data_IF_256090148002
#
_entry.id   IF_256090148002
#
_cell.length_a   1.000
_cell.length_b   1.000
_cell.length_c   1.000
_cell.angle_alpha   90.00
_cell.angle_beta   90.00
_cell.angle_gamma   90.00
#
_symmetry.space_group_name_H-M   'P 1'
#
loop_
_entity.id
_entity.type
_entity.pdbx_description
1 polymer ?
#
# COMPACT_ATOMS: atom_id res chain seq x y z
N UNK A 1 21.09 -50.89 -32.04
CA UNK A 1 21.61 -49.71 -32.28
C UNK A 1 20.74 -48.93 -31.40
N UNK A 2 21.77 -49.12 -29.62
CA UNK A 2 20.45 -48.73 -29.03
C UNK A 2 21.05 -47.38 -28.06
N UNK A 3 20.37 -46.04 -28.70
CA UNK A 3 20.62 -44.52 -27.95
C UNK A 3 19.14 -44.15 -28.43
N UNK A 4 18.33 -44.00 -27.55
CA UNK A 4 16.90 -43.20 -27.46
C UNK A 4 16.68 -43.39 -25.74
N UNK A 5 16.18 -44.46 -25.49
CA UNK A 5 15.92 -44.60 -23.78
C UNK A 5 16.39 -43.57 -22.99
N UNK A 6 17.72 -43.13 -23.21
CA UNK A 6 18.40 -42.20 -21.85
C UNK A 6 18.01 -40.28 -21.35
N UNK A 7 17.85 -40.33 -23.41
CA UNK A 7 17.68 -38.58 -23.42
C UNK A 7 15.86 -37.96 -23.15
N UNK A 8 15.26 -39.48 -23.21
CA UNK A 8 13.68 -39.41 -22.90
C UNK A 8 13.59 -38.73 -21.37
N UNK A 9 14.18 -39.80 -20.48
CA UNK A 9 14.51 -40.15 -19.16
C UNK A 9 15.18 -38.50 -17.98
N UNK A 10 15.69 -38.33 -18.76
CA UNK A 10 16.81 -37.08 -18.45
C UNK A 10 15.84 -36.03 -18.52
N UNK A 11 14.72 -35.77 -19.53
CA UNK A 11 13.80 -34.65 -19.88
C UNK A 11 12.79 -35.10 -18.76
N UNK A 12 12.38 -36.45 -18.48
CA UNK A 12 11.10 -36.14 -17.78
C UNK A 12 11.95 -36.18 -16.36
N UNK A 13 12.78 -36.00 -15.80
CA UNK A 13 13.80 -35.93 -14.53
C UNK A 13 13.71 -33.94 -14.51
N UNK A 14 14.48 -33.45 -15.47
CA UNK A 14 13.78 -32.53 -15.15
C UNK A 14 12.44 -31.34 -15.30
N UNK A 15 11.48 -32.17 -16.07
CA UNK A 15 10.24 -32.13 -16.02
C UNK A 15 9.58 -32.25 -14.58
N UNK A 16 10.00 -33.22 -14.18
CA UNK A 16 9.44 -33.70 -12.82
C UNK A 16 10.07 -32.15 -11.45
N UNK A 17 11.28 -32.60 -11.20
CA UNK A 17 12.49 -31.60 -10.94
C UNK A 17 11.79 -29.98 -10.92
N UNK A 18 11.05 -29.49 -12.30
CA UNK A 18 10.66 -28.48 -12.49
C UNK A 18 8.81 -28.21 -11.82
N UNK A 19 8.43 -29.23 -12.19
CA UNK A 19 7.58 -29.30 -11.05
C UNK A 19 7.56 -29.83 -9.78
N UNK A 20 8.41 -30.13 -8.95
CA UNK A 20 8.55 -30.04 -8.12
C UNK A 20 8.89 -28.92 -7.20
N UNK A 21 9.65 -28.35 -7.58
CA UNK A 21 9.90 -26.83 -7.62
C UNK A 21 8.67 -25.73 -7.32
N UNK A 22 8.07 -26.41 -8.23
CA UNK A 22 6.12 -25.22 -7.76
C UNK A 22 5.46 -25.58 -7.14
N UNK A 23 5.19 -27.09 -7.10
CA UNK A 23 4.74 -27.55 -5.78
C UNK A 23 4.93 -27.43 -4.28
N UNK A 24 6.44 -27.17 -4.11
CA UNK A 24 6.91 -27.18 -2.63
C UNK A 24 7.55 -25.77 -2.09
N UNK A 25 6.99 -24.88 -3.58
CA UNK A 25 6.85 -23.20 -3.15
C UNK A 25 6.11 -22.63 -2.05
N UNK A 26 6.01 -23.34 -0.96
CA UNK A 26 5.92 -22.75 0.19
C UNK A 26 6.42 -21.94 0.46
N UNK A 27 5.79 -20.98 0.12
CA UNK A 27 7.00 -19.11 0.27
C UNK A 27 6.29 -19.20 1.72
N UNK A 28 7.42 -19.10 3.10
CA UNK A 28 7.36 -18.87 4.19
C UNK A 28 6.84 -17.29 4.03
N UNK A 29 5.93 -16.66 4.91
CA UNK A 29 5.90 -15.56 5.27
C UNK A 29 6.67 -14.63 5.18
N UNK A 30 6.90 -13.95 3.94
CA UNK A 30 8.19 -13.25 4.29
C UNK A 30 7.42 -11.47 4.60
N UNK A 31 6.87 -11.64 5.11
CA UNK A 31 6.40 -10.40 6.45
C UNK A 31 8.06 -9.52 6.26
N UNK A 32 7.97 -9.14 5.34
CA UNK A 32 9.01 -7.38 5.51
C UNK A 32 8.08 -6.07 6.79
N UNK A 33 9.27 -5.90 7.99
CA UNK A 33 8.46 -5.25 8.24
C UNK A 33 8.19 -3.71 8.03
N UNK A 34 7.22 -2.90 8.19
CA UNK A 34 7.47 -1.47 7.63
C UNK A 34 7.64 -0.68 8.49
N UNK A 35 7.81 0.81 7.79
CA UNK A 35 8.06 1.83 8.97
C UNK A 35 7.17 3.34 8.61
N UNK A 36 6.70 4.10 9.54
CA UNK A 36 6.23 5.26 9.05
C UNK A 36 7.01 6.36 9.04
N UNK A 37 7.27 6.80 7.89
CA UNK A 37 7.97 7.60 6.83
C UNK A 37 7.44 9.24 7.70
N UNK A 38 7.63 9.65 8.70
CA UNK A 38 7.16 11.03 9.77
C UNK A 38 7.74 11.98 8.99
N UNK A 39 7.56 12.96 8.65
CA UNK A 39 8.26 14.25 8.13
C UNK A 39 7.99 15.02 8.57
N UNK A 40 7.54 15.82 9.60
CA UNK A 40 7.34 16.77 10.46
C UNK A 40 8.78 17.02 11.31
N UNK A 41 9.48 17.67 10.73
CA UNK A 41 10.82 17.89 11.53
C UNK A 41 11.62 18.82 10.56
N UNK A 42 13.08 19.61 10.91
CA UNK A 42 14.18 20.68 10.60
C UNK A 42 14.62 19.90 9.97
N UNK A 43 15.27 18.11 10.32
CA UNK A 43 16.38 17.90 10.12
C UNK A 43 16.51 16.83 9.61
N UNK A 44 15.49 16.48 8.74
CA UNK A 44 15.99 15.03 8.14
C UNK A 44 16.23 14.80 6.89
N UNK A 45 17.06 14.05 6.44
CA UNK A 45 17.51 13.20 5.09
C UNK A 45 16.81 13.42 4.01
N UNK A 46 17.42 14.16 2.84
CA UNK A 46 16.26 13.97 1.65
C UNK A 46 15.94 12.56 0.94
N UNK A 47 14.78 12.52 0.87
CA UNK A 47 13.62 11.54 0.55
C UNK A 47 14.42 10.31 -0.25
N UNK A 48 15.54 10.90 -1.30
CA UNK A 48 16.29 9.40 -2.26
C UNK A 48 17.62 8.76 -1.01
N UNK A 49 18.09 9.79 -0.23
CA UNK A 49 18.49 9.25 1.48
C UNK A 49 17.59 8.20 2.07
N UNK A 50 16.67 8.79 2.11
CA UNK A 50 15.87 7.99 2.80
C UNK A 50 15.83 6.67 2.11
N UNK A 51 15.30 6.85 0.32
CA UNK A 51 15.10 5.24 0.10
C UNK A 51 16.27 3.99 0.01
N UNK A 52 17.42 4.96 -0.14
CA UNK A 52 18.84 4.33 -0.12
C UNK A 52 19.12 3.70 1.31
N UNK A 53 18.48 4.37 2.16
CA UNK A 53 18.32 3.64 3.86
C UNK A 53 17.75 2.70 4.01
N UNK A 54 16.23 2.61 3.31
CA UNK A 54 15.61 1.67 3.82
C UNK A 54 15.60 0.53 3.01
N UNK A 55 16.27 0.45 1.52
CA UNK A 55 16.54 -0.43 1.00
C UNK A 55 17.62 -1.39 1.85
N UNK A 56 19.05 -0.45 2.42
CA UNK A 56 19.83 -1.03 3.45
C UNK A 56 19.73 -1.47 3.72
N UNK A 57 18.62 -1.20 4.98
CA UNK A 57 17.25 -2.03 6.12
C UNK A 57 17.04 -2.75 5.49
N UNK A 58 16.86 -3.49 4.45
CA UNK A 58 15.62 -4.24 4.03
C UNK A 58 14.33 -3.78 4.14
N UNK A 59 13.74 -3.12 4.29
CA UNK A 59 12.61 -2.55 4.37
C UNK A 59 11.87 -2.44 3.00
N UNK A 60 11.13 -3.37 3.31
CA UNK A 60 9.84 -3.01 1.57
C UNK A 60 8.68 -2.19 1.75
N UNK A 61 7.98 -1.53 2.85
CA UNK A 61 6.65 -0.93 3.27
C UNK A 61 6.90 0.04 3.54
N UNK A 62 6.38 1.02 3.42
CA UNK A 62 6.17 2.64 4.29
C UNK A 62 4.89 3.13 4.33
N UNK A 63 4.79 3.80 5.24
CA UNK A 63 3.18 4.75 5.37
C UNK A 63 4.04 6.08 5.42
N UNK A 64 3.76 7.23 4.89
CA UNK A 64 3.49 8.38 4.45
C UNK A 64 1.74 9.35 4.95
N UNK A 65 1.70 10.37 5.59
CA UNK A 65 1.14 11.00 5.94
C UNK A 65 0.40 11.52 5.15
N UNK A 66 1.26 12.03 3.83
CA UNK A 66 0.28 13.09 2.70
C UNK A 66 0.39 12.24 1.37
N UNK A 67 0.42 12.96 0.57
CA UNK A 67 0.53 12.58 -1.36
C UNK A 67 2.09 13.34 -1.64
N UNK A 68 3.27 13.80 -0.42
CA UNK A 68 4.14 14.70 -0.98
C UNK A 68 4.44 14.12 -2.31
N UNK A 69 4.95 14.82 -3.74
CA UNK A 69 5.57 14.79 -4.81
C UNK A 69 7.25 14.20 -4.72
N UNK A 70 7.70 14.78 -3.85
CA UNK A 70 9.44 15.02 -4.13
C UNK A 70 9.83 13.37 -3.36
N UNK A 71 9.13 13.30 -2.47
CA UNK A 71 8.70 11.55 -1.97
C UNK A 71 8.46 10.43 -2.80
N UNK A 72 7.22 10.98 -3.35
CA UNK A 72 6.38 9.98 -4.59
C UNK A 72 7.44 9.94 -5.89
N UNK A 73 8.37 11.14 -6.30
CA UNK A 73 9.43 11.08 -7.06
C UNK A 73 10.72 10.23 -6.94
N UNK A 74 11.09 10.65 -5.55
CA UNK A 74 12.37 9.42 -5.55
C UNK A 74 12.36 8.24 -4.90
N UNK A 75 10.89 7.54 -4.65
CA UNK A 75 10.62 6.68 -4.77
C UNK A 75 10.43 5.48 -5.95
N UNK A 76 10.01 6.11 -7.20
CA UNK A 76 10.23 5.54 -8.46
C UNK A 76 11.17 4.78 -8.59
N UNK A 77 10.79 3.41 -9.21
CA UNK A 77 11.72 2.09 -9.57
C UNK A 77 12.79 1.74 -8.32
N UNK A 78 11.77 2.30 -6.83
CA UNK A 78 12.80 1.71 -5.67
C UNK A 78 12.20 0.06 -5.54
N UNK A 79 11.39 -0.19 -5.54
CA UNK A 79 10.63 -1.19 -5.21
C UNK A 79 9.92 -1.43 -4.14
N UNK A 80 9.54 -0.16 -3.07
CA UNK A 80 9.39 -0.22 -1.60
C UNK A 80 7.88 0.12 -2.44
N UNK A 81 7.09 -0.72 -1.57
CA UNK A 81 5.48 -0.13 -1.42
C UNK A 81 5.46 0.85 -0.32
N UNK A 82 4.00 1.75 -1.11
CA UNK A 82 4.03 2.78 -0.32
C UNK A 82 1.98 2.87 0.02
N UNK A 83 2.03 2.94 1.02
CA UNK A 83 0.72 3.38 1.80
C UNK A 83 0.95 4.91 1.85
N UNK A 84 -0.18 5.60 0.95
CA UNK A 84 -0.16 6.98 1.16
C UNK A 84 -1.64 7.51 2.04
N UNK A 85 -1.59 8.88 2.17
CA UNK A 85 -2.98 9.14 3.11
C UNK A 85 -3.72 10.29 2.47
N UNK A 86 -4.99 10.41 2.78
CA UNK A 86 -6.29 11.66 2.40
C UNK A 86 -5.72 11.76 3.85
N UNK A 87 -5.05 13.26 3.96
CA UNK A 87 -5.08 14.22 5.02
C UNK A 87 -6.80 14.24 5.46
N UNK A 88 -7.09 14.57 6.99
CA UNK A 88 -8.18 14.35 7.50
C UNK A 88 -9.06 15.93 7.48
N UNK A 89 -8.61 16.75 6.78
CA UNK A 89 -8.74 18.09 6.20
C UNK A 89 -9.82 18.42 5.41
N UNK A 90 -9.29 17.14 4.25
CA UNK A 90 -9.72 16.62 3.29
C UNK A 90 -11.39 16.07 2.98
N UNK A 91 -11.40 14.78 4.08
CA UNK A 91 -12.61 14.41 4.78
C UNK A 91 -13.71 14.41 3.81
N UNK A 92 -14.25 15.84 4.28
CA UNK A 92 -15.54 16.30 4.42
C UNK A 92 -15.60 16.78 2.63
N UNK A 93 -14.28 17.74 2.11
CA UNK A 93 -14.42 17.71 0.38
C UNK A 93 -14.74 16.49 -0.12
N UNK A 94 -13.66 15.53 -0.09
CA UNK A 94 -13.86 14.64 -0.70
C UNK A 94 -15.51 13.72 -0.50
N UNK A 95 -15.52 13.42 0.38
CA UNK A 95 -16.98 12.87 0.89
C UNK A 95 -17.91 13.53 -0.03
N UNK A 96 -18.11 14.98 -0.42
CA UNK A 96 -19.53 15.45 -0.54
C UNK A 96 -19.99 15.17 -2.10
N UNK A 97 -18.56 14.65 -2.93
CA UNK A 97 -18.61 14.79 -4.16
C UNK A 97 -17.39 13.87 -5.05
N UNK A 98 -17.87 12.79 -5.75
CA UNK A 98 -17.24 11.69 -6.87
C UNK A 98 -15.82 12.19 -7.41
N UNK A 99 -16.59 13.88 -7.68
CA UNK A 99 -15.80 14.04 -8.85
C UNK A 99 -14.23 14.81 -8.27
N UNK A 100 -14.62 15.43 -7.28
CA UNK A 100 -13.27 16.06 -5.79
C UNK A 100 -12.36 14.88 -5.80
N UNK A 101 -13.32 13.38 -5.23
CA UNK A 101 -12.18 12.21 -5.10
C UNK A 101 -11.21 11.49 -6.71
N UNK A 102 -11.98 11.90 -7.43
CA UNK A 102 -11.27 11.68 -9.05
C UNK A 102 -10.19 12.32 -9.38
N UNK A 103 -10.78 13.97 -8.81
CA UNK A 103 -9.99 14.70 -9.53
C UNK A 103 -8.50 14.61 -8.73
N UNK A 104 -8.51 14.20 -7.04
CA UNK A 104 -7.81 14.30 -6.24
C UNK A 104 -6.24 12.78 -6.26
N UNK A 105 -7.14 11.93 -6.85
CA UNK A 105 -6.58 10.61 -7.34
C UNK A 105 -6.01 11.26 -8.45
N UNK A 106 -6.14 11.73 -9.44
CA UNK A 106 -5.47 12.38 -11.27
C UNK A 106 -4.37 13.09 -10.16
N UNK A 107 -4.41 13.98 -9.61
CA UNK A 107 -3.42 15.40 -9.45
C UNK A 107 -2.19 14.45 -8.28
N UNK A 108 -2.54 13.64 -7.61
CA UNK A 108 -1.92 12.96 -6.35
C UNK A 108 -1.06 11.75 -6.40
N UNK A 109 -1.99 10.48 -7.26
CA UNK A 109 -1.81 9.21 -7.44
C UNK A 109 -1.64 9.12 -8.63
N UNK A 110 -2.65 8.84 -9.34
CA UNK A 110 -2.32 8.68 -10.55
C UNK A 110 -0.58 8.74 -11.67
N UNK A 111 -0.43 10.28 -11.56
CA UNK A 111 1.05 10.84 -12.26
C UNK A 111 2.39 9.44 -11.69
N UNK A 112 1.98 8.92 -10.40
CA UNK A 112 3.52 8.22 -9.80
C UNK A 112 3.13 6.83 -9.88
N UNK A 113 1.89 6.15 -10.41
CA UNK A 113 1.84 4.73 -10.90
C UNK A 113 2.06 4.25 -12.38
N UNK A 114 2.55 3.47 -12.96
CA UNK A 114 3.14 2.60 -11.92
C UNK A 114 4.95 2.80 -11.91
N UNK A 115 5.17 4.01 -11.63
CA UNK A 115 6.77 4.07 -11.51
C UNK A 115 7.32 4.10 -10.17
N UNK A 116 5.85 4.65 -9.23
CA UNK A 116 6.26 4.40 -7.75
C UNK A 116 5.33 3.01 -7.70
N UNK A 117 5.25 2.21 -6.42
CA UNK A 117 4.56 1.10 -6.27
C UNK A 117 3.90 1.69 -5.24
N UNK A 118 2.44 2.70 -5.02
CA UNK A 118 1.45 3.07 -4.43
C UNK A 118 0.89 1.82 -4.46
N UNK A 119 0.82 0.86 -2.47
CA UNK A 119 -0.11 -0.02 -2.86
C UNK A 119 -1.82 -0.02 -1.81
N UNK A 120 -1.60 1.15 -1.41
CA UNK A 120 -2.91 2.04 -0.85
C UNK A 120 -2.85 3.00 -0.40
N UNK A 121 -4.05 3.31 -0.07
CA UNK A 121 -4.34 4.47 0.08
C UNK A 121 -5.19 4.43 1.73
N UNK A 122 -4.54 5.23 2.47
CA UNK A 122 -5.54 5.38 3.63
C UNK A 122 -6.15 6.99 4.19
N UNK A 123 -7.66 6.57 4.29
CA UNK A 123 -8.67 7.69 4.31
C UNK A 123 -8.73 7.94 5.84
N UNK A 124 -8.15 9.20 5.85
CA UNK A 124 -7.35 9.98 7.12
C UNK A 124 -6.93 8.90 8.23
N UNK A 125 -6.15 9.50 9.51
CA UNK A 125 -5.91 9.28 10.30
C UNK A 125 -6.81 9.24 11.66
N UNK A 126 -7.19 8.07 12.60
CA UNK A 126 -7.78 7.74 13.78
C UNK A 126 -8.69 8.43 13.91
N UNK A 127 -9.96 9.10 12.69
CA UNK A 127 -10.69 9.67 12.72
C UNK A 127 -11.92 9.47 13.64
N UNK A 128 -12.40 8.25 13.79
CA UNK A 128 -13.34 8.09 14.86
C UNK A 128 -12.32 7.96 16.25
N UNK A 129 -11.42 7.99 16.71
CA UNK A 129 -10.81 8.84 18.04
C UNK A 129 -11.02 9.93 18.52
N UNK A 130 -10.96 10.99 17.41
CA UNK A 130 -10.88 12.25 17.36
C UNK A 130 -12.54 13.08 18.03
N UNK A 131 -12.94 12.10 18.48
CA UNK A 131 -14.60 13.00 18.85
C UNK A 131 -15.26 14.02 17.98
N UNK A 132 -14.91 14.32 16.74
CA UNK A 132 -15.16 15.00 15.73
C UNK A 132 -16.39 14.37 14.84
N UNK A 133 -17.08 14.29 15.22
CA UNK A 133 -18.54 13.88 14.92
C UNK A 133 -19.17 14.35 13.45
N UNK A 134 -18.76 15.79 12.54
CA UNK A 134 -18.64 15.72 11.39
C UNK A 134 -17.68 15.08 10.20
N UNK A 135 -16.60 14.81 11.03
CA UNK A 135 -15.38 14.15 10.09
C UNK A 135 -15.49 12.74 10.05
N UNK A 136 -16.40 12.32 10.91
CA UNK A 136 -16.96 10.79 11.56
C UNK A 136 -17.97 10.46 10.17
N UNK A 137 -19.05 11.56 9.97
CA UNK A 137 -19.79 11.33 8.67
C UNK A 137 -19.38 11.03 7.86
N UNK A 138 -18.21 12.13 7.30
CA UNK A 138 -17.10 12.26 5.78
C UNK A 138 -16.51 10.83 5.61
N UNK A 139 -16.01 10.00 6.58
CA UNK A 139 -15.25 8.90 6.20
C UNK A 139 -15.64 8.12 5.57
N UNK A 140 -17.12 7.44 5.65
CA UNK A 140 -17.64 6.23 4.67
C UNK A 140 -17.64 6.53 3.40
N UNK A 141 -18.64 8.07 2.79
CA UNK A 141 -18.63 8.51 1.63
C UNK A 141 -17.32 8.91 1.40
N UNK A 142 -16.03 9.57 1.44
CA UNK A 142 -14.89 9.76 1.11
C UNK A 142 -14.22 8.60 0.77
N UNK A 143 -14.23 7.20 1.81
CA UNK A 143 -13.59 5.69 1.43
C UNK A 143 -14.47 5.33 0.00
N UNK A 144 -15.76 5.43 -0.07
CA UNK A 144 -16.79 5.20 -0.96
C UNK A 144 -16.06 5.77 -2.31
N UNK A 145 -15.99 7.26 -2.39
CA UNK A 145 -15.51 8.30 -3.73
C UNK A 145 -14.07 8.05 -3.93
N UNK A 146 -13.53 7.74 -3.27
CA UNK A 146 -11.90 7.44 -3.62
C UNK A 146 -11.74 5.65 -4.12
N UNK A 147 -12.55 4.70 -3.48
CA UNK A 147 -12.51 3.53 -4.26
C UNK A 147 -13.00 3.67 -5.57
N UNK A 148 -14.17 4.37 -5.92
CA UNK A 148 -14.79 4.72 -7.13
C UNK A 148 -14.24 5.65 -8.19
N UNK A 149 -13.41 6.53 -8.06
CA UNK A 149 -12.36 7.21 -8.59
C UNK A 149 -11.18 5.91 -8.66
N UNK A 150 -10.68 5.46 -8.06
CA UNK A 150 -9.84 3.88 -8.25
C UNK A 150 -10.54 3.10 -9.63
N UNK A 151 -11.32 2.29 -8.95
CA UNK A 151 -11.89 1.39 -9.59
C UNK A 151 -12.27 2.06 -11.56
N UNK A 152 -13.08 3.27 -11.40
CA UNK A 152 -13.45 4.27 -12.72
C UNK A 152 -11.85 4.36 -13.61
N UNK A 153 -10.54 4.70 -12.67
CA UNK A 153 -9.67 4.69 -13.60
C UNK A 153 -9.00 3.16 -13.64
N UNK A 154 -9.09 2.06 -13.45
CA UNK A 154 -8.58 0.89 -13.36
C UNK A 154 -7.23 0.20 -12.29
N UNK A 155 -7.60 1.30 -11.45
CA UNK A 155 -6.40 1.16 -10.44
C UNK A 155 -6.62 0.37 -9.08
N UNK A 156 -7.90 0.54 -9.02
CA UNK A 156 -8.55 -0.41 -7.72
C UNK A 156 -7.86 -1.75 -7.15
N UNK A 157 -7.30 -2.50 -8.51
CA UNK A 157 -6.72 -3.64 -8.63
C UNK A 157 -5.48 -3.86 -7.98
N UNK A 158 -4.92 -2.66 -7.97
CA UNK A 158 -3.43 -2.73 -7.48
C UNK A 158 -3.04 -1.74 -5.84
N UNK A 159 -4.00 -0.63 -5.85
CA UNK A 159 -4.09 0.20 -4.76
C UNK A 159 -5.53 -0.35 -4.01
N UNK A 160 -5.29 -0.58 -2.26
CA UNK A 160 -6.11 -0.94 -1.88
C UNK A 160 -6.81 0.87 -0.46
N UNK A 161 -8.19 0.71 -0.71
CA UNK A 161 -8.62 1.90 0.30
C UNK A 161 -8.58 1.22 1.75
N UNK A 162 -8.42 1.63 2.72
CA UNK A 162 -8.36 1.33 4.22
C UNK A 162 -8.64 2.73 4.63
N UNK A 163 -8.45 2.71 6.23
CA UNK A 163 -8.90 3.52 7.19
C UNK A 163 -8.30 3.43 8.75
N UNK A 164 -7.16 3.90 8.64
CA UNK A 164 -6.67 3.63 10.29
C UNK A 164 -7.21 4.05 11.64
N UNK A 165 -7.41 3.05 12.86
CA UNK A 165 -8.17 3.53 13.67
C UNK A 165 -6.91 3.17 14.58
N UNK A 166 -6.87 4.14 16.09
CA UNK A 166 -6.85 3.92 17.08
C UNK A 166 -7.50 2.76 17.91
N UNK A 167 -6.65 2.52 19.33
CA UNK A 167 -7.87 1.74 20.03
C UNK A 167 -8.87 2.23 20.75
N UNK A 168 -9.34 3.68 20.71
CA UNK A 168 -10.08 4.15 21.60
C UNK A 168 -11.38 4.05 20.85
N UNK A 169 -11.81 2.87 19.45
CA UNK A 169 -12.84 2.70 18.84
C UNK A 169 -13.81 1.28 19.85
N UNK A 170 -12.90 1.38 20.17
CA UNK A 170 -13.36 -0.07 21.51
C UNK A 170 -14.19 0.38 22.36
N UNK A 171 -14.80 -0.11 22.93
CA UNK A 171 -15.78 0.52 24.09
C UNK A 171 -15.11 -0.98 25.56
N UNK A 172 -14.90 -1.69 24.84
CA UNK A 172 -14.02 -2.43 26.00
C UNK A 172 -12.98 -3.70 24.99
N UNK A 173 -11.95 -4.01 25.08
CA UNK A 173 -10.74 -4.79 24.70
C UNK A 173 -10.37 -5.86 25.32
N UNK A 174 -11.01 -5.95 26.73
CA UNK A 174 -10.41 -6.97 27.75
C UNK A 174 -11.49 -7.93 28.53
N UNK A 175 -11.90 -8.85 28.43
CA UNK A 175 -10.31 -9.62 27.68
C UNK A 175 -10.88 -9.60 25.86
N UNK A 176 -9.91 -9.87 25.40
CA UNK A 176 -10.09 -9.90 23.50
C UNK A 176 -11.63 -10.79 22.93
N UNK A 177 -11.45 -12.00 23.95
CA UNK A 177 -12.40 -12.70 23.26
C UNK A 177 -13.85 -13.10 24.36
N UNK A 178 -14.52 -12.24 24.91
CA UNK A 178 -15.23 -12.57 25.74
C UNK A 178 -16.64 -11.95 25.07
#
# INVERSE_FOLDING_TARGET
MVFSSSCSFFLWLLILSATFSLVLGNKAFTGTYGVNYGRVSDNLPPPESVVTLLKAAKIKNIRIYDVNPQVLSAFKGSGIGIIVCLPNELLTDIGVAEDRAMSWIKDNVQPYVPGTKIVGISIGNEILGNGDVGVWEALLPASKNIYSALDRLGLAHSIEVSTPHSEAVFANSYPPSS
#
